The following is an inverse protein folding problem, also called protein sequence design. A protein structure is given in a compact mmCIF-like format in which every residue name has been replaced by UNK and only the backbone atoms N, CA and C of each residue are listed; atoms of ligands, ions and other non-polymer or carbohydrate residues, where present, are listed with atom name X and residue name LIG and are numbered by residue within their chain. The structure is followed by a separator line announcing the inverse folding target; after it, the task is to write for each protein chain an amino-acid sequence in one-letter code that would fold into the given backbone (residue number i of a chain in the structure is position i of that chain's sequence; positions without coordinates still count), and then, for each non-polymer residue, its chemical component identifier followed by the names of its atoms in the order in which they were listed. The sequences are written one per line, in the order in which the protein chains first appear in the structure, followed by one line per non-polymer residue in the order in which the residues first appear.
data_IF_076656517289
#
_entry.id   IF_076656517289
#
_cell.length_a   1.000
_cell.length_b   1.000
_cell.length_c   1.000
_cell.angle_alpha   90.00
_cell.angle_beta   90.00
_cell.angle_gamma   90.00
#
_symmetry.space_group_name_H-M   'P 1'
#
loop_
_entity.id
_entity.type
_entity.pdbx_description
1 polymer ?
#
# COMPACT_ATOMS: atom_id res chain seq x y z
N UNK A 1 -15.60 -5.64 47.91
CA UNK A 1 -15.71 -4.05 47.60
C UNK A 1 -14.25 -4.16 46.79
N UNK A 2 -14.45 -3.56 45.74
CA UNK A 2 -14.88 -3.29 44.88
C UNK A 2 -14.69 -1.88 44.02
N UNK A 3 -14.71 -1.50 42.75
CA UNK A 3 -14.77 -0.37 41.96
C UNK A 3 -13.30 0.10 42.23
N UNK A 4 -12.89 0.99 40.71
CA UNK A 4 -13.21 0.52 39.19
C UNK A 4 -12.19 1.91 38.39
N UNK A 5 -12.41 1.73 37.01
CA UNK A 5 -11.24 1.86 36.29
C UNK A 5 -11.11 3.93 36.13
N UNK A 6 -10.92 4.45 35.89
CA UNK A 6 -10.81 5.78 34.87
C UNK A 6 -9.19 5.96 33.92
N UNK A 7 -9.51 6.59 33.74
CA UNK A 7 -8.84 6.70 31.86
C UNK A 7 -8.28 8.53 31.59
N UNK A 8 -7.04 8.76 30.61
CA UNK A 8 -6.94 10.00 30.06
C UNK A 8 -6.11 10.96 30.71
N UNK A 9 -5.12 11.54 29.85
CA UNK A 9 -5.26 12.37 28.66
C UNK A 9 -3.53 12.89 28.10
N UNK A 10 -3.06 12.84 27.05
CA UNK A 10 -2.09 13.52 26.44
C UNK A 10 -1.91 14.65 26.54
N UNK A 11 -1.04 15.57 26.61
CA UNK A 11 -0.64 17.03 26.51
C UNK A 11 1.20 16.83 25.78
N UNK A 12 0.72 17.11 24.44
CA UNK A 12 2.43 17.25 24.04
C UNK A 12 2.37 18.45 23.58
N UNK A 13 2.95 19.67 24.12
CA UNK A 13 3.49 20.58 24.01
C UNK A 13 4.53 20.80 22.90
N UNK A 14 4.36 21.78 22.07
CA UNK A 14 5.49 22.47 21.31
C UNK A 14 5.58 23.65 21.39
N UNK A 15 6.77 24.04 21.90
CA UNK A 15 7.07 25.41 22.21
C UNK A 15 7.09 26.57 21.00
N UNK A 16 6.45 27.98 21.43
CA UNK A 16 6.58 28.80 20.76
C UNK A 16 8.08 29.58 20.40
N UNK A 17 8.22 30.23 19.47
CA UNK A 17 8.74 31.16 19.37
C UNK A 17 8.86 31.84 17.87
N UNK A 18 7.49 32.89 17.47
CA UNK A 18 7.28 33.43 16.27
C UNK A 18 8.37 34.79 16.29
N UNK A 19 9.07 34.90 14.79
CA UNK A 19 9.60 36.43 14.81
C UNK A 19 9.65 36.56 13.18
N UNK A 20 8.14 37.40 12.64
CA UNK A 20 7.51 38.00 11.59
C UNK A 20 8.88 39.29 11.12
N UNK A 21 9.83 39.20 10.07
CA UNK A 21 10.36 40.17 9.94
C UNK A 21 9.34 40.81 9.04
N UNK A 22 8.70 41.96 8.75
CA UNK A 22 7.58 42.76 8.00
C UNK A 22 9.21 43.40 6.73
N UNK A 23 8.79 43.23 5.70
CA UNK A 23 9.87 43.72 4.81
C UNK A 23 8.78 45.04 3.53
N UNK A 24 8.61 46.13 3.55
CA UNK A 24 7.50 47.08 2.84
C UNK A 24 7.85 46.59 1.44
N UNK A 25 7.05 46.86 0.58
CA UNK A 25 6.38 46.75 -0.65
C UNK A 25 7.33 47.97 -1.64
N UNK A 26 8.05 47.66 -2.89
CA UNK A 26 8.08 48.43 -3.76
C UNK A 26 7.39 47.47 -5.49
N UNK A 27 7.09 48.20 -5.63
CA UNK A 27 6.36 48.22 -7.46
C UNK A 27 7.14 48.17 -8.48
N UNK A 28 7.15 46.95 -9.02
CA UNK A 28 7.80 47.24 -10.61
C UNK A 28 8.68 45.77 -11.36
N UNK A 29 8.10 44.74 -11.64
CA UNK A 29 8.54 43.67 -12.80
C UNK A 29 9.93 43.58 -12.59
N UNK A 30 9.54 41.91 -12.16
CA UNK A 30 10.82 41.19 -12.35
C UNK A 30 9.71 39.76 -12.07
N UNK A 31 8.76 39.24 -13.29
CA UNK A 31 9.02 38.93 -14.43
C UNK A 31 9.42 37.21 -14.13
N UNK A 32 8.34 36.51 -14.25
CA UNK A 32 8.19 35.02 -14.17
C UNK A 32 9.05 34.17 -13.28
N UNK A 33 9.10 34.08 -11.95
CA UNK A 33 9.71 33.30 -11.09
C UNK A 33 9.34 33.17 -9.95
N UNK A 34 7.86 33.98 -9.72
CA UNK A 34 6.97 34.01 -8.47
C UNK A 34 5.69 33.52 -8.72
N UNK A 35 5.49 32.99 -9.58
CA UNK A 35 4.15 32.40 -9.96
C UNK A 35 4.28 30.52 -9.89
N UNK A 36 5.06 30.32 -9.74
CA UNK A 36 5.37 28.54 -9.42
C UNK A 36 5.45 28.34 -7.74
N UNK A 37 5.83 29.47 -7.02
CA UNK A 37 5.78 29.03 -5.31
C UNK A 37 4.23 29.74 -4.50
N UNK A 38 3.42 29.70 -5.82
CA UNK A 38 2.29 30.29 -4.87
C UNK A 38 0.82 28.82 -5.22
N UNK A 39 1.48 27.89 -5.69
CA UNK A 39 0.63 26.71 -6.27
C UNK A 39 0.75 25.26 -5.23
N UNK A 40 1.91 25.66 -4.46
CA UNK A 40 2.56 24.35 -3.83
C UNK A 40 2.55 24.29 -2.19
N UNK A 41 1.18 24.69 -1.74
CA UNK A 41 0.54 24.13 -1.03
C UNK A 41 -0.84 23.53 -0.53
N UNK A 42 -1.24 23.02 -1.85
CA UNK A 42 -2.19 21.92 -1.73
C UNK A 42 -1.40 20.43 -1.08
N UNK A 43 -1.82 20.08 -0.01
CA UNK A 43 -1.49 19.15 0.49
C UNK A 43 -2.23 18.35 -0.13
N UNK A 44 -2.30 17.94 -1.42
CA UNK A 44 -2.97 16.10 -2.21
C UNK A 44 -2.22 15.59 -0.92
N UNK A 45 -3.75 15.51 0.08
CA UNK A 45 -4.06 14.39 0.62
C UNK A 45 -5.01 13.67 -0.52
N UNK A 46 -3.99 12.94 -1.36
CA UNK A 46 -4.80 11.98 -2.01
C UNK A 46 -5.06 10.97 -0.71
N UNK A 47 -6.39 11.45 0.16
CA UNK A 47 -6.93 10.59 0.61
C UNK A 47 -7.64 9.93 -0.63
N UNK A 48 -6.80 8.57 -0.53
CA UNK A 48 -7.17 7.51 -1.30
C UNK A 48 -8.80 7.54 -1.54
N UNK A 49 -9.52 7.99 -2.65
CA UNK A 49 -10.58 7.48 -3.41
C UNK A 49 -11.46 6.88 -1.75
N UNK A 50 -11.82 6.46 -1.17
CA UNK A 50 -12.80 5.10 -0.68
C UNK A 50 -13.02 4.26 -2.25
N UNK A 51 -12.43 3.72 -3.13
CA UNK A 51 -12.01 2.79 -4.00
C UNK A 51 -13.08 1.85 -3.32
N UNK A 52 -14.57 1.88 -3.19
CA UNK A 52 -15.54 0.88 -2.96
C UNK A 52 -14.74 -0.59 -2.84
N UNK A 53 -14.28 -1.53 -2.60
CA UNK A 53 -13.79 -2.37 -2.97
C UNK A 53 -15.20 -3.44 -3.38
N UNK A 54 -15.56 -2.94 -4.70
CA UNK A 54 -15.79 -3.93 -5.53
C UNK A 54 -15.68 -4.55 -6.57
N UNK A 55 -14.09 -4.66 -6.62
CA UNK A 55 -12.84 -5.06 -7.56
C UNK A 55 -12.12 -5.16 -6.74
N UNK A 56 -11.40 -4.95 -5.76
CA UNK A 56 -10.08 -5.48 -5.15
C UNK A 56 -9.33 -7.19 -4.71
N UNK A 57 -9.55 -8.10 -4.84
CA UNK A 57 -8.90 -9.27 -4.89
C UNK A 57 -7.70 -9.31 -3.91
N UNK A 58 -7.50 -8.68 -2.74
CA UNK A 58 -6.89 -8.58 -1.98
C UNK A 58 -5.75 -9.88 -2.14
N UNK A 59 -6.38 -10.71 -2.61
CA UNK A 59 -5.49 -11.91 -2.49
C UNK A 59 -4.48 -12.01 -4.29
N UNK A 60 -5.34 -11.50 -5.38
CA UNK A 60 -4.38 -10.86 -6.48
C UNK A 60 -3.41 -9.99 -5.44
N UNK A 61 -4.06 -9.15 -5.79
CA UNK A 61 -3.01 -8.22 -5.36
C UNK A 61 -2.12 -8.33 -4.20
N UNK A 62 -1.89 -9.40 -3.16
CA UNK A 62 -1.05 -9.93 -2.64
C UNK A 62 -0.03 -11.11 -3.49
N UNK A 63 -0.82 -11.79 -4.25
CA UNK A 63 0.00 -13.18 -5.01
C UNK A 63 0.87 -12.05 -6.39
N UNK A 64 -0.05 -10.58 -6.56
CA UNK A 64 1.27 -10.19 -7.75
C UNK A 64 2.55 -8.98 -6.74
N UNK A 65 2.16 -8.75 -5.53
CA UNK A 65 3.48 -8.64 -4.46
C UNK A 65 4.32 -9.68 -4.14
N UNK A 66 4.00 -10.77 -4.12
CA UNK A 66 4.95 -11.99 -4.34
C UNK A 66 5.70 -12.05 -5.86
N UNK A 67 4.78 -12.40 -6.90
CA UNK A 67 5.53 -12.44 -7.88
C UNK A 67 6.73 -11.36 -8.39
N UNK A 68 6.41 -10.14 -7.79
CA UNK A 68 7.16 -8.64 -8.06
C UNK A 68 8.60 -8.85 -7.55
N UNK A 69 8.70 -10.05 -5.99
CA UNK A 69 9.88 -10.20 -5.33
C UNK A 69 10.68 -11.65 -5.80
N UNK A 70 10.06 -12.58 -6.85
CA UNK A 70 10.81 -13.65 -7.42
C UNK A 70 10.88 -13.29 -8.70
N UNK A 71 12.04 -13.78 -8.99
CA UNK A 71 12.72 -14.14 -9.96
C UNK A 71 12.45 -15.20 -10.84
N UNK A 72 11.13 -15.56 -11.76
CA UNK A 72 11.01 -16.15 -12.68
C UNK A 72 12.14 -16.48 -13.97
N UNK A 73 12.64 -17.84 -13.88
CA UNK A 73 13.50 -17.93 -15.21
C UNK A 73 13.01 -19.01 -15.86
N UNK A 74 11.60 -19.22 -15.35
CA UNK A 74 11.10 -20.79 -16.39
C UNK A 74 9.85 -20.48 -16.93
N UNK A 75 9.42 -18.66 -15.96
CA UNK A 75 7.84 -18.27 -16.61
C UNK A 75 7.20 -18.75 -15.94
N UNK A 76 6.99 -19.96 -15.02
CA UNK A 76 5.86 -20.54 -14.61
C UNK A 76 4.83 -19.41 -13.72
N UNK A 77 5.18 -18.22 -13.49
CA UNK A 77 3.86 -17.41 -12.93
C UNK A 77 3.84 -16.37 -14.55
N UNK A 78 3.80 -16.88 -15.67
CA UNK A 78 3.63 -15.98 -17.02
C UNK A 78 2.39 -15.49 -16.74
N UNK A 79 1.35 -16.42 -16.54
CA UNK A 79 -0.05 -16.28 -16.30
C UNK A 79 -0.67 -15.69 -15.13
N UNK A 80 0.29 -15.14 -14.20
CA UNK A 80 -0.59 -14.68 -13.22
C UNK A 80 -0.67 -12.94 -13.63
N UNK A 81 -2.04 -12.36 -13.63
CA UNK A 81 -2.85 -11.26 -14.22
C UNK A 81 -3.41 -10.51 -12.98
N UNK A 82 -2.69 -9.34 -12.75
CA UNK A 82 -3.29 -8.41 -12.09
C UNK A 82 -5.07 -7.95 -12.19
N UNK A 83 -5.31 -8.25 -13.36
CA UNK A 83 -6.59 -8.46 -13.70
C UNK A 83 -7.18 -9.35 -13.68
N UNK A 84 -7.01 -10.14 -13.52
CA UNK A 84 -8.04 -11.42 -13.14
C UNK A 84 -8.89 -11.47 -12.00
N UNK A 85 -9.82 -11.83 -12.90
CA UNK A 85 -10.77 -11.76 -11.49
C UNK A 85 -10.55 -13.06 -10.59
N UNK A 86 -10.28 -14.27 -10.97
CA UNK A 86 -10.08 -15.31 -10.19
C UNK A 86 -8.47 -15.69 -9.98
N UNK A 87 -7.67 -15.77 -8.86
CA UNK A 87 -6.56 -16.07 -8.87
C UNK A 87 -6.41 -17.45 -8.86
N UNK A 88 -7.71 -18.12 -8.90
CA UNK A 88 -7.39 -19.85 -8.43
C UNK A 88 -7.09 -20.41 -10.31
N UNK A 89 -7.52 -19.54 -11.33
CA UNK A 89 -7.21 -20.34 -12.64
C UNK A 89 -5.57 -19.74 -12.74
N UNK A 90 -4.73 -19.68 -12.01
CA UNK A 90 -3.05 -19.57 -12.16
C UNK A 90 -2.92 -20.49 -12.03
N UNK A 91 -1.17 -20.72 -12.37
CA UNK A 91 -0.42 -21.72 -12.43
C UNK A 91 -0.04 -22.08 -10.85
N UNK A 92 0.15 -22.66 -10.49
CA UNK A 92 0.99 -23.12 -9.11
C UNK A 92 -0.19 -22.53 -7.79
N UNK A 93 -1.19 -21.58 -8.27
CA UNK A 93 -2.11 -21.10 -6.47
C UNK A 93 -3.48 -22.54 -6.94
N UNK A 94 -3.38 -23.30 -5.61
CA UNK A 94 -4.85 -23.98 -5.33
C UNK A 94 -5.28 -23.15 -4.52
N UNK A 95 -7.01 -23.31 -4.79
CA UNK A 95 -7.76 -22.97 -3.99
C UNK A 95 -8.94 -23.50 -2.94
N UNK A 96 -9.47 -23.46 -2.04
CA UNK A 96 -10.36 -24.22 -1.39
C UNK A 96 -11.72 -24.39 -2.04
N UNK A 97 -12.79 -25.07 -1.97
CA UNK A 97 -14.12 -25.17 -2.61
C UNK A 97 -14.54 -23.86 -2.62
N UNK A 98 -14.36 -22.87 -1.52
CA UNK A 98 -14.92 -21.55 -1.63
C UNK A 98 -14.57 -20.90 -1.95
N UNK A 99 -13.25 -20.72 -2.85
CA UNK A 99 -12.44 -19.78 -3.77
C UNK A 99 -11.53 -18.92 -3.19
N UNK A 100 -10.78 -19.82 -1.56
CA UNK A 100 -9.62 -18.75 -1.14
C UNK A 100 -8.31 -19.42 -1.57
N UNK A 101 -7.45 -18.90 -1.21
CA UNK A 101 -6.04 -18.98 -1.48
C UNK A 101 -5.43 -20.18 -0.64
N UNK A 102 -5.17 -21.55 -0.69
CA UNK A 102 -5.07 -21.81 0.35
C UNK A 102 -3.73 -22.84 0.47
N UNK A 103 -3.13 -22.66 -1.08
CA UNK A 103 -1.43 -23.44 -1.53
C UNK A 103 -1.00 -22.73 -2.53
N UNK A 104 0.54 -22.45 -2.54
CA UNK A 104 0.96 -22.03 -3.54
C UNK A 104 2.05 -22.73 -3.72
N UNK A 105 2.12 -23.55 -5.02
CA UNK A 105 3.37 -24.12 -5.41
C UNK A 105 4.36 -23.66 -5.73
N UNK A 106 5.08 -22.99 -5.25
CA UNK A 106 6.60 -21.97 -5.36
C UNK A 106 7.79 -22.94 -5.02
N UNK A 107 7.72 -24.29 -4.37
CA UNK A 107 8.99 -25.04 -4.66
C UNK A 107 9.10 -25.97 -5.40
N UNK A 108 10.89 -26.03 -5.75
CA UNK A 108 11.05 -26.57 -6.41
C UNK A 108 10.89 -26.03 -7.83
N UNK A 109 10.14 -24.89 -8.02
CA UNK A 109 9.59 -25.04 -9.47
C UNK A 109 11.19 -23.54 -9.97
N UNK A 110 11.90 -23.66 -9.81
CA UNK A 110 13.36 -22.47 -10.31
C UNK A 110 13.21 -21.23 -10.18
N UNK A 111 11.92 -20.72 -9.09
CA UNK A 111 11.89 -19.43 -8.73
C UNK A 111 13.57 -18.98 -7.44
N UNK A 112 13.63 -17.71 -8.02
CA UNK A 112 14.81 -17.67 -6.63
C UNK A 112 14.41 -16.01 -5.86
N UNK A 113 14.35 -15.70 -4.80
CA UNK A 113 13.72 -14.49 -4.79
C UNK A 113 13.67 -14.40 -3.18
N UNK A 114 13.27 -13.18 -2.52
CA UNK A 114 12.54 -13.34 -1.44
C UNK A 114 10.90 -13.20 -1.64
N UNK A 115 10.03 -13.69 -0.16
CA UNK A 115 8.90 -14.19 -0.02
C UNK A 115 8.34 -12.68 0.11
N UNK A 116 7.04 -12.22 -0.35
CA UNK A 116 6.80 -10.69 0.17
C UNK A 116 5.84 -10.92 1.22
N UNK A 117 6.30 -10.28 2.40
CA UNK A 117 5.39 -9.78 3.82
C UNK A 117 3.98 -10.05 3.14
N UNK A 118 3.51 -9.33 1.95
CA UNK A 118 2.33 -9.36 1.81
C UNK A 118 1.28 -10.68 1.49
N UNK A 119 2.00 -12.12 1.26
CA UNK A 119 1.66 -13.22 1.72
C UNK A 119 1.00 -13.43 3.09
N UNK A 120 0.80 -12.97 3.54
CA UNK A 120 0.25 -12.40 5.17
C UNK A 120 -1.46 -11.92 4.94
N UNK A 121 -1.36 -11.62 4.00
CA UNK A 121 -2.88 -10.78 3.67
C UNK A 121 -3.61 -12.45 2.63
N UNK A 122 -2.98 -13.41 2.57
CA UNK A 122 -3.61 -14.93 2.16
C UNK A 122 -4.08 -15.68 3.61
N UNK A 123 -5.23 -15.26 4.03
CA UNK A 123 -5.66 -15.22 5.32
C UNK A 123 -5.83 -16.93 5.39
N UNK A 124 -6.29 -17.70 4.35
CA UNK A 124 -6.21 -19.35 4.15
C UNK A 124 -5.07 -20.11 3.84
N UNK A 125 -4.05 -19.66 3.84
CA UNK A 125 -2.95 -19.89 2.99
C UNK A 125 -2.50 -20.96 4.37
N UNK A 126 -2.07 -22.63 3.62
CA UNK A 126 -1.82 -23.39 4.52
C UNK A 126 -0.79 -23.91 3.95
N UNK A 127 0.15 -23.93 2.97
CA UNK A 127 1.08 -24.62 2.11
C UNK A 127 1.91 -23.57 1.31
N UNK A 128 3.23 -24.46 1.30
CA UNK A 128 3.92 -23.05 0.25
C UNK A 128 4.76 -23.79 -0.31
#
# INVERSE_FOLDING_TARGET
HGHGARAETLSVTPPLAMARLTFAAGAGAVVVVATAWLLASAGVAAGDPPLSPKGLNYEVAALMAVKSRMRDEKGVMAGWDINSVDPCTWSMVACSPDGFVVSLQMANNGLSGALSPSIGNLSYLQTM
#
